data_IF_186367511753
#
_entry.id   IF_186367511753
#
_cell.length_a   1.000
_cell.length_b   1.000
_cell.length_c   1.000
_cell.angle_alpha   90.00
_cell.angle_beta   90.00
_cell.angle_gamma   90.00
#
_symmetry.space_group_name_H-M   'P 1'
#
loop_
_entity.id
_entity.type
_entity.pdbx_description
1 polymer ?
#
# COMPACT_ATOMS: atom_id res chain seq x y z
N UNK A 1 -22.58 49.14 78.35
CA UNK A 1 -22.45 47.38 77.73
C UNK A 1 -23.33 46.74 76.83
N UNK A 2 -23.01 46.99 75.71
CA UNK A 2 -23.89 46.14 74.60
C UNK A 2 -23.37 44.71 74.51
N UNK A 3 -24.51 43.44 74.48
CA UNK A 3 -24.34 42.16 74.28
C UNK A 3 -23.84 42.16 72.80
N UNK A 4 -22.73 41.25 71.96
CA UNK A 4 -22.26 41.23 70.80
C UNK A 4 -23.59 40.30 70.45
N UNK A 5 -24.58 40.29 69.52
CA UNK A 5 -25.19 39.71 68.84
C UNK A 5 -24.89 39.47 67.58
N UNK A 6 -24.58 37.55 67.30
CA UNK A 6 -23.83 37.38 66.23
C UNK A 6 -24.67 36.35 65.38
N UNK A 7 -25.16 37.03 64.52
CA UNK A 7 -25.61 36.87 63.56
C UNK A 7 -24.81 35.91 62.51
N UNK A 8 -25.64 34.58 62.09
CA UNK A 8 -25.16 33.36 62.07
C UNK A 8 -25.84 33.76 60.29
N UNK A 9 -24.70 34.20 59.29
CA UNK A 9 -25.00 33.99 57.37
C UNK A 9 -25.31 32.50 57.59
N UNK A 10 -26.18 32.29 56.66
CA UNK A 10 -26.04 31.35 55.75
C UNK A 10 -25.53 31.53 54.13
N UNK A 11 -24.68 31.60 53.72
CA UNK A 11 -23.93 31.75 52.24
C UNK A 11 -24.61 30.29 51.90
N UNK A 12 -25.29 30.15 50.96
CA UNK A 12 -25.65 28.87 50.07
C UNK A 12 -24.49 28.96 48.91
N UNK A 13 -24.14 27.62 49.09
CA UNK A 13 -23.14 27.40 47.73
C UNK A 13 -24.34 27.10 46.80
N UNK A 14 -23.62 28.37 45.91
CA UNK A 14 -24.31 27.83 44.18
C UNK A 14 -23.51 27.14 43.85
N UNK A 15 -24.07 25.95 43.42
CA UNK A 15 -23.35 24.52 42.23
C UNK A 15 -23.32 25.10 41.30
N UNK A 16 -22.21 25.39 40.19
CA UNK A 16 -22.11 25.50 39.14
C UNK A 16 -21.58 24.10 38.42
N UNK A 17 -22.75 23.08 38.32
CA UNK A 17 -22.67 22.17 37.11
C UNK A 17 -22.27 22.91 35.30
N UNK A 18 -21.29 22.33 35.51
CA UNK A 18 -20.16 22.33 33.81
C UNK A 18 -20.97 21.54 33.29
N UNK A 19 -21.96 21.23 32.41
CA UNK A 19 -22.34 20.05 31.81
C UNK A 19 -20.97 19.91 30.82
N UNK A 20 -19.85 19.23 30.60
CA UNK A 20 -19.03 19.24 29.33
C UNK A 20 -19.74 18.33 28.39
N UNK A 21 -19.78 19.57 27.69
CA UNK A 21 -20.52 18.12 26.11
C UNK A 21 -19.79 17.16 25.71
N UNK A 22 -19.73 16.02 25.62
CA UNK A 22 -18.81 14.89 25.17
C UNK A 22 -18.97 14.52 23.93
N UNK A 23 -18.58 15.97 23.19
CA UNK A 23 -18.60 15.63 21.42
C UNK A 23 -18.06 14.41 20.51
N UNK A 24 -18.34 13.77 21.13
CA UNK A 24 -18.00 11.86 20.71
C UNK A 24 -17.97 12.29 18.92
N UNK A 25 -16.87 12.80 18.28
CA UNK A 25 -16.71 13.02 16.91
C UNK A 25 -16.31 11.30 16.35
N UNK A 26 -17.41 11.26 15.20
CA UNK A 26 -17.20 9.69 14.99
C UNK A 26 -16.05 9.92 14.02
N UNK A 27 -15.26 8.75 14.47
CA UNK A 27 -13.95 7.96 14.11
C UNK A 27 -13.98 7.54 12.74
N UNK A 28 -14.35 8.03 11.56
CA UNK A 28 -14.47 7.13 10.00
C UNK A 28 -13.39 6.10 10.48
N UNK A 29 -12.93 4.76 10.40
CA UNK A 29 -12.28 4.15 10.22
C UNK A 29 -11.97 4.06 8.60
N UNK A 30 -10.86 4.35 8.08
CA UNK A 30 -10.24 4.17 6.66
C UNK A 30 -9.78 2.39 7.42
N UNK A 31 -10.94 1.96 6.33
CA UNK A 31 -9.98 0.18 5.93
C UNK A 31 -9.35 0.53 4.68
N UNK A 32 -7.98 0.31 5.79
CA UNK A 32 -6.50 0.10 4.67
C UNK A 32 -6.86 -1.55 3.94
N UNK A 33 -7.05 -1.60 2.63
CA UNK A 33 -6.83 -2.70 1.77
C UNK A 33 -5.28 -2.82 1.86
N UNK A 34 -5.07 -4.40 2.10
CA UNK A 34 -3.83 -4.78 2.52
C UNK A 34 -3.25 -5.07 1.10
N UNK A 35 -1.82 -5.11 0.75
CA UNK A 35 -1.28 -5.55 -0.53
C UNK A 35 -1.40 -6.66 -1.10
N UNK A 36 -2.30 -6.90 -2.43
CA UNK A 36 -1.80 -8.09 -3.26
C UNK A 36 -0.52 -8.80 -3.83
N UNK A 37 -0.56 -9.96 -3.99
CA UNK A 37 0.60 -10.58 -5.10
C UNK A 37 -0.06 -11.00 -5.99
N UNK A 38 0.14 -10.91 -7.14
CA UNK A 38 -0.04 -10.93 -8.45
C UNK A 38 1.07 -12.42 -9.48
N UNK A 39 0.73 -13.49 -9.19
CA UNK A 39 2.03 -13.90 -10.08
C UNK A 39 2.12 -13.91 -11.49
N UNK A 40 2.77 -13.91 -12.62
CA UNK A 40 2.80 -13.57 -13.80
C UNK A 40 4.30 -14.81 -14.60
N UNK A 41 3.79 -15.62 -15.14
CA UNK A 41 4.37 -16.60 -15.74
C UNK A 41 5.01 -16.15 -17.08
N UNK A 42 6.10 -16.79 -16.89
CA UNK A 42 7.30 -16.55 -18.11
C UNK A 42 7.03 -17.92 -19.00
N UNK A 43 6.57 -17.83 -20.03
CA UNK A 43 6.19 -18.77 -21.04
C UNK A 43 5.94 -19.16 -21.91
N UNK A 44 6.50 -19.55 -22.90
CA UNK A 44 6.23 -19.56 -24.53
C UNK A 44 7.08 -18.26 -24.98
N UNK A 45 8.36 -17.81 -24.32
CA UNK A 45 8.54 -16.46 -24.08
C UNK A 45 7.46 -15.07 -24.24
N UNK A 46 6.48 -15.65 -23.66
CA UNK A 46 5.58 -14.62 -23.49
C UNK A 46 5.34 -14.33 -21.62
N UNK A 47 5.54 -13.03 -21.29
CA UNK A 47 4.34 -13.05 -19.68
C UNK A 47 3.00 -13.16 -19.25
N UNK A 48 2.78 -13.87 -19.18
CA UNK A 48 1.19 -14.54 -18.72
C UNK A 48 0.69 -14.12 -17.57
N UNK A 49 -0.25 -13.20 -17.07
CA UNK A 49 -0.84 -12.41 -18.03
C UNK A 49 0.31 -11.28 -18.92
N UNK A 50 -0.15 -10.66 -19.95
CA UNK A 50 0.46 -9.59 -20.21
C UNK A 50 0.57 -7.97 -20.21
N UNK A 51 -0.82 -8.17 -19.26
CA UNK A 51 -1.77 -6.62 -19.02
C UNK A 51 -1.93 -6.72 -17.61
N UNK A 52 -1.73 -5.59 -16.67
CA UNK A 52 -2.29 -5.85 -15.19
C UNK A 52 -2.42 -4.39 -14.47
N UNK A 53 -3.58 -4.53 -13.82
CA UNK A 53 -3.63 -3.38 -13.02
C UNK A 53 -3.79 -3.43 -11.67
N UNK A 54 -2.79 -2.88 -10.93
CA UNK A 54 -2.39 -3.32 -9.53
C UNK A 54 -2.50 -1.47 -8.69
N UNK A 55 -2.09 -2.16 -7.40
CA UNK A 55 -2.13 -1.00 -6.89
C UNK A 55 -0.70 -0.53 -6.29
N UNK A 56 -0.05 0.77 -5.76
CA UNK A 56 1.57 1.02 -5.11
C UNK A 56 0.91 -0.31 -3.67
N UNK A 57 1.91 -0.67 -3.35
CA UNK A 57 2.44 -1.47 -2.67
C UNK A 57 2.11 -3.13 -3.10
N UNK A 58 1.69 -3.31 -4.28
CA UNK A 58 1.06 -4.72 -4.31
C UNK A 58 2.57 -5.46 -4.87
N UNK A 59 2.61 -6.69 -4.62
CA UNK A 59 4.15 -7.24 -5.54
C UNK A 59 3.03 -7.93 -6.87
N UNK A 60 4.33 -8.12 -7.99
CA UNK A 60 4.81 -9.56 -9.04
C UNK A 60 5.36 -10.51 -8.12
N UNK A 61 5.18 -11.53 -8.56
CA UNK A 61 5.99 -12.50 -8.07
C UNK A 61 6.07 -12.90 -10.29
N UNK A 62 7.41 -12.93 -10.34
CA UNK A 62 7.78 -13.58 -11.67
C UNK A 62 8.24 -14.73 -11.91
N UNK A 63 7.70 -15.57 -12.54
CA UNK A 63 8.40 -17.41 -12.48
C UNK A 63 8.47 -17.41 -13.68
N UNK A 64 9.53 -18.27 -14.12
CA UNK A 64 10.19 -18.84 -15.11
C UNK A 64 9.66 -19.97 -15.13
N UNK A 65 8.70 -20.50 -16.38
CA UNK A 65 7.85 -21.91 -16.61
C UNK A 65 8.14 -22.24 -17.62
N UNK A 66 8.98 -21.71 -18.69
CA UNK A 66 10.00 -21.96 -19.77
C UNK A 66 11.26 -22.92 -19.58
N UNK A 67 11.19 -24.24 -19.66
CA UNK A 67 12.04 -25.39 -19.34
C UNK A 67 13.21 -25.04 -19.57
N UNK A 68 13.67 -24.31 -20.52
CA UNK A 68 14.97 -24.60 -21.42
C UNK A 68 15.47 -22.54 -22.52
N UNK A 69 14.83 -21.94 -21.73
CA UNK A 69 14.66 -20.64 -21.73
C UNK A 69 15.45 -19.86 -20.68
N UNK A 70 16.41 -18.92 -20.42
CA UNK A 70 16.67 -17.82 -19.71
C UNK A 70 16.05 -16.47 -20.27
N UNK A 71 15.45 -15.98 -18.66
CA UNK A 71 14.76 -14.88 -19.30
C UNK A 71 15.51 -13.46 -18.12
N UNK A 72 15.21 -12.73 -18.34
CA UNK A 72 15.77 -11.01 -17.66
C UNK A 72 14.73 -10.38 -17.73
N UNK A 73 14.24 -9.64 -16.48
CA UNK A 73 13.25 -9.13 -16.46
C UNK A 73 13.24 -7.63 -15.94
N UNK A 74 13.13 -6.81 -16.86
CA UNK A 74 13.34 -5.04 -16.24
C UNK A 74 12.27 -4.36 -16.45
N UNK A 75 12.93 -2.96 -15.99
CA UNK A 75 11.91 -1.91 -16.26
C UNK A 75 12.94 -0.71 -16.50
N UNK A 76 13.17 -0.17 -17.13
CA UNK A 76 13.56 0.97 -17.57
C UNK A 76 12.77 2.90 -17.35
N UNK A 77 12.82 3.28 -16.53
CA UNK A 77 11.99 4.31 -15.98
C UNK A 77 12.71 5.06 -15.52
N UNK A 78 12.49 6.74 -15.66
CA UNK A 78 13.29 7.56 -14.49
C UNK A 78 12.52 7.77 -13.23
N UNK A 79 11.51 7.38 -12.82
CA UNK A 79 10.86 6.97 -11.72
C UNK A 79 10.54 5.66 -10.77
N UNK A 80 10.88 4.67 -11.67
CA UNK A 80 10.86 3.39 -11.10
C UNK A 80 12.02 2.43 -11.90
N UNK A 81 12.84 2.03 -11.91
CA UNK A 81 13.62 1.14 -12.51
C UNK A 81 13.71 -0.57 -11.32
N UNK A 82 13.38 -1.14 -12.06
CA UNK A 82 13.68 -2.65 -12.04
C UNK A 82 14.77 -3.37 -12.49
N UNK A 83 15.66 -4.42 -11.90
CA UNK A 83 16.30 -5.26 -12.76
C UNK A 83 16.19 -6.78 -11.82
N UNK A 84 15.89 -7.70 -12.44
CA UNK A 84 15.72 -9.48 -11.80
C UNK A 84 16.92 -10.10 -12.24
N UNK A 85 17.83 -9.22 -12.98
CA UNK A 85 18.97 -10.33 -14.01
C UNK A 85 18.69 -11.12 -14.72
N UNK A 86 19.33 -12.20 -14.86
CA UNK A 86 19.15 -13.54 -15.61
C UNK A 86 18.04 -14.54 -14.77
N UNK A 87 16.66 -14.88 -14.94
CA UNK A 87 16.20 -15.94 -14.22
C UNK A 87 16.15 -17.13 -14.99
N UNK A 88 16.75 -18.66 -14.60
CA UNK A 88 17.08 -19.79 -15.34
C UNK A 88 15.87 -20.32 -14.65
N UNK A 89 15.52 -21.46 -15.36
CA UNK A 89 14.01 -22.36 -15.68
C UNK A 89 14.05 -22.77 -14.29
N UNK A 90 12.65 -22.34 -13.81
CA UNK A 90 12.13 -22.61 -12.55
C UNK A 90 11.97 -21.41 -11.63
N UNK A 91 12.91 -20.60 -11.67
CA UNK A 91 12.91 -19.32 -10.80
C UNK A 91 11.96 -18.57 -10.53
N UNK A 92 11.98 -18.09 -9.65
CA UNK A 92 11.18 -16.85 -9.30
C UNK A 92 11.74 -15.63 -8.51
N UNK A 93 11.29 -14.49 -8.97
CA UNK A 93 11.91 -13.05 -8.50
C UNK A 93 10.59 -12.36 -8.32
N UNK A 94 10.49 -11.52 -7.30
CA UNK A 94 9.59 -10.40 -6.76
C UNK A 94 9.77 -8.53 -7.20
N UNK A 95 8.45 -8.10 -7.54
CA UNK A 95 8.65 -7.13 -7.23
C UNK A 95 7.85 -6.34 -6.93
N UNK A 96 8.36 -5.27 -5.93
CA UNK A 96 7.02 -4.32 -4.91
C UNK A 96 6.96 -2.89 -5.84
N UNK A 97 5.81 -2.73 -5.95
CA UNK A 97 5.37 -1.39 -6.73
C UNK A 97 5.57 -0.39 -5.84
N UNK A 98 6.28 0.77 -6.28
CA UNK A 98 6.45 1.82 -5.04
C UNK A 98 5.81 3.06 -5.45
N UNK A 99 5.78 2.71 -6.86
CA UNK A 99 5.16 4.18 -7.08
C UNK A 99 4.33 4.06 -8.52
N UNK A 100 3.16 4.74 -8.41
CA UNK A 100 2.24 4.84 -9.41
C UNK A 100 2.30 5.25 -10.76
N UNK A 101 1.73 4.61 -11.58
CA UNK A 101 1.99 4.65 -13.04
C UNK A 101 1.80 3.82 -13.93
N UNK A 102 2.38 3.88 -15.46
CA UNK A 102 1.96 3.29 -16.27
C UNK A 102 3.44 2.56 -16.41
N UNK A 103 4.02 1.36 -16.48
CA UNK A 103 5.34 0.99 -16.16
C UNK A 103 5.31 -0.10 -17.46
N UNK A 104 6.42 -0.84 -17.77
CA UNK A 104 6.61 -1.78 -18.97
C UNK A 104 7.78 -2.65 -18.39
N UNK A 105 7.50 -4.09 -17.91
CA UNK A 105 8.64 -5.02 -17.69
C UNK A 105 8.69 -5.65 -18.74
N UNK A 106 10.42 -5.43 -18.94
CA UNK A 106 10.41 -5.62 -20.63
C UNK A 106 11.86 -6.94 -20.29
N UNK A 107 12.10 -8.09 -21.38
CA UNK A 107 12.90 -8.98 -21.24
C UNK A 107 13.98 -8.88 -21.97
N UNK A 108 15.09 -8.67 -21.38
CA UNK A 108 16.38 -8.44 -22.03
C UNK A 108 17.02 -9.50 -23.17
N UNK A 109 16.76 -10.52 -23.21
CA UNK A 109 16.95 -11.66 -24.58
C UNK A 109 16.14 -11.57 -25.28
N UNK A 110 14.43 -11.18 -25.05
CA UNK A 110 13.84 -11.84 -25.60
C UNK A 110 12.76 -10.36 -26.10
N UNK A 111 13.32 -9.29 -26.83
CA UNK A 111 12.60 -8.17 -27.15
C UNK A 111 11.10 -7.78 -27.83
N UNK A 112 10.61 -8.97 -27.72
CA UNK A 112 9.02 -8.97 -28.09
C UNK A 112 8.18 -9.33 -26.99
N UNK A 113 8.79 -9.97 -25.61
CA UNK A 113 8.28 -9.81 -24.42
C UNK A 113 7.98 -9.04 -23.48
N UNK A 114 6.57 -8.18 -23.36
CA UNK A 114 6.34 -7.39 -22.15
C UNK A 114 5.22 -7.56 -21.68
N UNK A 115 5.14 -6.79 -20.64
CA UNK A 115 4.23 -7.10 -19.31
C UNK A 115 4.05 -5.32 -19.48
N UNK A 116 2.91 -4.90 -19.88
CA UNK A 116 2.48 -3.83 -19.22
C UNK A 116 1.57 -4.03 -18.01
N UNK A 117 2.09 -2.87 -16.94
CA UNK A 117 1.16 -2.76 -15.50
C UNK A 117 0.65 -1.49 -15.31
N UNK A 118 -0.36 -1.25 -15.23
CA UNK A 118 -0.93 0.02 -15.05
C UNK A 118 -0.92 0.27 -13.24
N UNK A 119 -0.34 0.97 -12.15
CA UNK A 119 0.03 0.91 -10.85
C UNK A 119 -1.22 2.37 -10.21
N UNK A 120 -2.37 2.40 -9.72
CA UNK A 120 -2.69 3.24 -8.75
C UNK A 120 -2.00 3.50 -7.27
#
# INVERSE_FOLDING_TARGET
>A
MPLRDRRLQPLLLVGTVVLAGLCVAPHAAWATLSATTRLVLQKGRHYVPTDLFLRRGDTITLRNEDANQTHHAFIEADRFSFDAGDQEPGTETRLVLKEPGDFVIQCGIHPKMKLTIHVQ
#
